data_IF_014113192633
#
_entry.id   IF_014113192633
#
_cell.length_a   1.000
_cell.length_b   1.000
_cell.length_c   1.000
_cell.angle_alpha   90.00
_cell.angle_beta   90.00
_cell.angle_gamma   90.00
#
_symmetry.space_group_name_H-M   'P 1'
#
loop_
_entity.id
_entity.type
_entity.pdbx_description
1 polymer ?
#
# COMPACT_ATOMS: atom_id res chain seq x y z
N UNK A 1 -28.37 -10.88 -17.82
CA UNK A 1 -26.90 -12.14 -18.06
C UNK A 1 -25.83 -11.68 -17.27
N UNK A 2 -25.66 -9.58 -16.86
CA UNK A 2 -24.43 -9.14 -16.22
C UNK A 2 -24.31 -8.94 -14.62
N UNK A 3 -25.70 -9.50 -14.57
CA UNK A 3 -26.04 -9.02 -12.65
C UNK A 3 -25.28 -10.39 -12.07
N UNK A 4 -26.00 -11.63 -12.74
CA UNK A 4 -25.59 -13.07 -12.29
C UNK A 4 -24.07 -13.59 -12.10
N UNK A 5 -23.19 -12.67 -12.36
CA UNK A 5 -21.75 -13.13 -12.77
C UNK A 5 -21.05 -11.85 -11.01
N UNK A 6 -21.94 -11.35 -10.30
CA UNK A 6 -21.18 -10.76 -9.52
C UNK A 6 -21.38 -11.10 -8.07
N UNK A 7 -22.53 -12.37 -8.33
CA UNK A 7 -22.81 -12.57 -6.82
C UNK A 7 -22.35 -13.93 -6.47
N UNK A 8 -21.49 -15.13 -6.94
CA UNK A 8 -20.95 -15.83 -6.52
C UNK A 8 -19.31 -16.34 -5.90
N UNK A 9 -18.89 -14.80 -5.99
CA UNK A 9 -17.46 -14.80 -5.64
C UNK A 9 -17.43 -14.51 -4.72
N UNK A 10 -18.21 -14.21 -3.57
CA UNK A 10 -18.36 -13.76 -1.77
C UNK A 10 -18.67 -14.85 -1.30
N UNK A 11 -18.56 -16.69 -1.37
CA UNK A 11 -19.15 -17.54 -0.44
C UNK A 11 -18.26 -18.68 -0.42
N UNK A 12 -16.88 -18.34 -0.74
CA UNK A 12 -16.00 -19.58 -0.37
C UNK A 12 -14.59 -18.96 0.42
N UNK A 13 -14.25 -18.08 1.07
CA UNK A 13 -13.16 -17.93 1.99
C UNK A 13 -13.51 -17.69 3.64
N UNK A 14 -14.41 -19.12 4.75
CA UNK A 14 -14.09 -19.53 5.75
C UNK A 14 -13.92 -20.79 5.76
N UNK A 15 -12.46 -21.50 5.49
CA UNK A 15 -11.90 -22.22 6.52
C UNK A 15 -11.44 -22.04 7.70
N UNK A 16 -12.18 -22.18 8.60
CA UNK A 16 -11.68 -21.84 10.24
C UNK A 16 -10.15 -22.97 9.74
N UNK A 17 -9.04 -22.49 10.16
CA UNK A 17 -8.05 -22.84 10.47
C UNK A 17 -8.04 -23.03 12.14
N UNK A 18 -8.27 -23.83 12.59
CA UNK A 18 -7.93 -24.84 14.29
C UNK A 18 -6.33 -25.01 14.11
N UNK A 19 -5.47 -24.02 14.62
CA UNK A 19 -4.46 -24.30 14.95
C UNK A 19 -4.01 -24.83 16.01
N UNK A 20 -3.97 -26.32 16.16
CA UNK A 20 -3.57 -26.88 16.98
C UNK A 20 -2.24 -26.63 17.42
N UNK A 21 -1.07 -26.79 18.24
CA UNK A 21 0.04 -26.84 18.94
C UNK A 21 1.29 -26.54 18.34
N UNK A 22 1.95 -25.18 18.76
CA UNK A 22 2.47 -24.08 18.82
C UNK A 22 3.25 -24.85 19.47
N UNK A 23 4.72 -25.58 19.37
CA UNK A 23 5.48 -25.59 19.75
C UNK A 23 6.92 -26.07 18.78
N UNK A 24 7.55 -25.20 18.57
CA UNK A 24 9.43 -25.26 18.49
C UNK A 24 9.82 -23.82 18.39
N UNK A 25 10.22 -23.61 19.29
CA UNK A 25 11.30 -22.64 19.53
C UNK A 25 12.82 -22.96 19.28
N UNK A 26 13.46 -22.81 18.18
CA UNK A 26 14.76 -24.00 17.59
C UNK A 26 15.07 -24.80 18.65
N UNK A 27 15.90 -25.63 18.34
CA UNK A 27 17.01 -26.82 18.95
C UNK A 27 18.28 -26.41 19.37
N UNK A 28 17.81 -25.24 19.53
CA UNK A 28 19.43 -24.25 20.32
C UNK A 28 19.75 -24.72 21.83
N UNK A 29 20.51 -25.03 21.98
CA UNK A 29 21.11 -25.60 23.35
C UNK A 29 21.50 -24.21 23.79
N UNK A 30 21.65 -23.47 25.05
CA UNK A 30 22.22 -22.12 25.65
C UNK A 30 23.35 -23.10 26.19
N UNK A 31 25.04 -22.38 26.07
CA UNK A 31 25.64 -22.65 26.20
C UNK A 31 25.14 -22.56 28.10
N UNK A 32 26.05 -22.83 29.21
CA UNK A 32 26.31 -23.26 30.52
C UNK A 32 24.33 -23.47 31.24
N UNK A 33 23.80 -24.32 30.07
CA UNK A 33 22.61 -25.11 30.68
C UNK A 33 21.52 -23.80 31.11
N UNK A 34 21.63 -22.84 30.61
CA UNK A 34 20.47 -21.73 30.70
C UNK A 34 19.41 -21.93 30.17
N UNK A 35 17.73 -22.30 31.05
CA UNK A 35 16.42 -22.55 30.88
C UNK A 35 15.76 -21.20 30.85
N UNK A 36 15.29 -20.98 29.55
CA UNK A 36 13.98 -19.90 29.46
C UNK A 36 12.60 -20.44 29.41
N UNK A 37 12.33 -19.91 29.81
CA UNK A 37 10.79 -20.41 31.02
C UNK A 37 9.28 -20.04 29.50
N UNK A 38 9.77 -19.59 28.68
CA UNK A 38 8.88 -19.02 27.47
C UNK A 38 10.15 -18.43 26.07
N UNK A 39 9.60 -18.79 24.62
CA UNK A 39 10.17 -18.50 23.70
C UNK A 39 9.08 -18.43 22.76
N UNK A 40 9.56 -17.85 21.29
CA UNK A 40 8.97 -17.67 20.19
C UNK A 40 10.00 -17.56 19.04
N UNK A 41 9.47 -18.18 18.03
CA UNK A 41 9.87 -18.17 16.48
C UNK A 41 9.57 -16.51 16.54
N UNK A 42 10.11 -16.11 15.61
CA UNK A 42 10.10 -14.35 15.34
C UNK A 42 9.03 -15.27 13.74
N UNK A 43 8.60 -14.69 12.71
CA UNK A 43 7.80 -14.30 11.77
C UNK A 43 8.74 -14.38 10.02
N UNK A 44 9.68 -13.90 10.57
CA UNK A 44 10.69 -13.12 9.48
C UNK A 44 12.72 -13.22 9.99
N UNK A 45 13.06 -13.16 9.20
CA UNK A 45 14.77 -13.25 9.25
C UNK A 45 15.13 -14.67 10.23
N UNK A 46 14.88 -15.18 10.32
CA UNK A 46 15.01 -17.08 11.11
C UNK A 46 15.49 -16.32 12.67
N UNK A 47 14.54 -15.50 13.14
CA UNK A 47 14.79 -15.01 14.62
C UNK A 47 14.22 -15.80 15.19
N UNK A 48 14.46 -16.13 16.66
CA UNK A 48 14.07 -16.44 17.88
C UNK A 48 13.97 -15.90 18.97
N UNK A 49 13.38 -15.39 19.60
CA UNK A 49 13.46 -15.16 21.14
C UNK A 49 12.75 -15.91 22.40
N UNK A 50 13.55 -15.56 23.14
CA UNK A 50 13.79 -16.64 24.49
C UNK A 50 13.94 -15.52 25.83
N UNK A 51 12.88 -16.23 27.01
CA UNK A 51 13.22 -15.31 27.99
C UNK A 51 12.17 -15.72 29.08
N UNK A 52 12.87 -15.68 30.80
CA UNK A 52 12.42 -15.19 31.90
C UNK A 52 11.68 -13.91 32.32
N UNK A 53 10.20 -13.84 32.74
CA UNK A 53 9.94 -12.74 33.34
C UNK A 53 9.76 -13.26 35.01
N UNK A 54 10.12 -11.66 35.50
CA UNK A 54 10.34 -11.67 36.91
C UNK A 54 9.81 -10.90 37.22
N UNK A 55 8.36 -11.51 38.26
CA UNK A 55 7.09 -10.41 38.31
C UNK A 55 7.25 -9.93 39.69
N UNK A 56 7.98 -9.91 40.73
CA UNK A 56 8.70 -9.10 41.93
C UNK A 56 9.42 -7.96 41.63
N UNK A 57 10.50 -8.18 40.45
CA UNK A 57 11.79 -6.85 40.15
C UNK A 57 10.79 -6.17 39.16
N UNK A 58 9.66 -6.97 38.00
CA UNK A 58 9.54 -6.02 36.79
C UNK A 58 10.89 -6.91 35.90
N UNK A 59 11.74 -7.47 36.16
CA UNK A 59 13.41 -7.66 35.48
C UNK A 59 12.43 -8.80 34.14
N UNK A 60 13.26 -8.95 32.93
CA UNK A 60 13.42 -9.46 32.18
C UNK A 60 14.86 -10.30 32.03
N UNK A 61 15.32 -11.40 31.87
CA UNK A 61 16.32 -11.85 30.78
C UNK A 61 15.75 -12.36 29.99
N UNK A 62 16.41 -12.08 28.78
CA UNK A 62 16.01 -12.19 27.76
C UNK A 62 17.51 -12.91 26.68
N UNK A 63 16.95 -13.81 25.58
CA UNK A 63 17.91 -14.33 24.88
C UNK A 63 17.26 -14.08 23.08
N UNK A 64 17.42 -13.05 22.55
CA UNK A 64 17.11 -12.99 20.99
C UNK A 64 18.24 -13.73 20.28
N UNK A 65 17.99 -14.24 19.23
CA UNK A 65 18.79 -15.54 18.61
C UNK A 65 18.80 -15.17 17.32
N UNK A 66 19.51 -14.91 16.21
CA UNK A 66 19.82 -14.63 14.93
C UNK A 66 20.22 -16.35 14.56
N UNK A 67 19.87 -17.45 13.63
CA UNK A 67 20.42 -18.45 12.77
C UNK A 67 20.68 -17.90 11.39
N UNK A 68 21.73 -18.41 11.24
CA UNK A 68 22.43 -18.14 10.10
C UNK A 68 22.58 -16.62 9.52
N UNK A 69 23.43 -16.39 10.86
CA UNK A 69 24.27 -15.07 10.87
C UNK A 69 25.52 -15.26 10.28
N UNK A 70 25.68 -14.20 9.53
CA UNK A 70 27.56 -13.82 8.87
C UNK A 70 28.36 -13.48 9.98
N UNK A 71 29.93 -13.98 9.82
CA UNK A 71 30.61 -13.77 10.70
C UNK A 71 30.89 -11.42 10.33
N UNK A 72 30.36 -11.04 9.06
CA UNK A 72 30.06 -9.73 8.60
C UNK A 72 28.81 -9.04 8.59
N UNK A 73 28.46 -9.58 9.96
CA UNK A 73 26.77 -8.85 10.08
C UNK A 73 26.66 -8.41 11.63
N UNK A 74 25.61 -7.26 11.61
CA UNK A 74 25.46 -7.21 12.73
C UNK A 74 23.45 -7.45 13.20
N UNK A 75 23.15 -7.49 14.22
CA UNK A 75 21.84 -7.89 14.70
C UNK A 75 21.77 -6.65 15.82
N UNK A 76 20.03 -6.80 15.70
CA UNK A 76 19.47 -5.87 16.68
C UNK A 76 18.37 -6.50 17.22
N UNK A 77 17.87 -6.30 18.79
CA UNK A 77 16.37 -6.38 18.92
C UNK A 77 15.77 -5.13 20.05
N UNK A 78 14.95 -4.32 19.89
CA UNK A 78 14.45 -3.51 20.52
C UNK A 78 13.29 -3.60 20.84
N UNK A 79 12.73 -2.24 22.18
CA UNK A 79 11.79 -2.54 22.57
C UNK A 79 11.23 -0.77 22.36
N UNK A 80 10.07 -0.89 21.79
CA UNK A 80 9.40 0.95 21.37
C UNK A 80 8.61 1.03 22.23
N UNK A 81 8.91 1.57 23.56
CA UNK A 81 8.10 1.96 24.64
C UNK A 81 6.67 3.04 24.22
N UNK A 82 7.13 3.73 23.16
CA UNK A 82 6.58 4.65 22.37
C UNK A 82 5.27 4.77 21.18
N UNK A 83 6.07 4.11 20.65
CA UNK A 83 5.53 3.83 18.93
C UNK A 83 5.84 2.19 18.39
N UNK A 84 5.05 1.75 17.61
CA UNK A 84 5.09 0.34 16.72
C UNK A 84 6.01 0.26 15.88
N UNK A 85 6.89 0.99 15.59
CA UNK A 85 7.89 1.26 14.01
C UNK A 85 9.44 1.30 14.45
N UNK A 86 9.94 1.83 13.85
CA UNK A 86 11.96 1.94 14.59
C UNK A 86 11.95 2.83 15.30
N UNK A 87 11.36 4.00 14.81
CA UNK A 87 11.95 5.69 15.54
C UNK A 87 11.18 5.52 17.09
N UNK A 88 11.94 5.84 18.33
CA UNK A 88 11.54 5.78 19.89
C UNK A 88 12.01 4.33 20.25
N UNK A 89 12.45 3.47 19.35
CA UNK A 89 13.11 1.79 20.00
C UNK A 89 14.32 2.30 20.93
N UNK A 90 14.07 1.50 21.78
CA UNK A 90 15.20 1.16 22.44
C UNK A 90 16.11 -0.22 22.74
N UNK A 91 17.47 -0.10 21.96
CA UNK A 91 17.84 -1.41 20.88
C UNK A 91 19.23 -1.44 21.70
N UNK A 92 18.90 -3.34 21.51
CA UNK A 92 20.59 -4.23 21.92
C UNK A 92 20.63 -4.46 20.82
N UNK A 93 22.08 -4.32 20.59
CA UNK A 93 23.10 -4.50 19.34
C UNK A 93 23.98 -5.73 19.63
N UNK A 94 24.14 -6.53 18.89
CA UNK A 94 25.36 -7.02 18.56
C UNK A 94 26.00 -7.42 17.10
N UNK A 95 27.51 -7.13 17.40
CA UNK A 95 28.50 -7.23 16.05
C UNK A 95 29.24 -7.70 16.17
N UNK A 96 30.06 -7.93 15.09
CA UNK A 96 31.39 -8.62 14.98
C UNK A 96 32.22 -7.37 14.73
N UNK A 97 33.46 -7.57 16.13
CA UNK A 97 34.81 -6.37 15.34
C UNK A 97 35.69 -6.97 14.45
N UNK A 98 36.37 -6.50 14.52
CA UNK A 98 37.27 -6.52 13.12
C UNK A 98 38.71 -7.49 13.60
N UNK A 99 38.72 -7.94 15.30
CA UNK A 99 39.80 -8.31 15.57
C UNK A 99 38.76 -10.10 15.95
N UNK A 100 38.00 -10.33 15.43
CA UNK A 100 36.63 -11.46 15.57
C UNK A 100 36.30 -11.97 16.98
N UNK A 101 36.24 -10.78 17.54
CA UNK A 101 35.35 -10.34 18.88
C UNK A 101 33.86 -10.07 18.65
N UNK A 102 33.35 -10.33 20.14
CA UNK A 102 32.17 -9.79 19.88
C UNK A 102 31.24 -8.81 20.15
N UNK A 103 30.97 -7.61 20.13
CA UNK A 103 30.65 -6.81 20.98
C UNK A 103 29.20 -6.48 20.63
N UNK A 104 28.56 -6.64 22.38
CA UNK A 104 26.99 -5.78 22.28
C UNK A 104 27.04 -4.67 23.67
N UNK A 105 26.00 -3.77 23.00
CA UNK A 105 25.60 -2.72 23.45
C UNK A 105 24.79 -2.21 23.41
N UNK A 106 24.37 -1.56 24.33
CA UNK A 106 22.92 -0.45 24.08
C UNK A 106 22.78 0.73 23.06
N UNK A 107 21.57 0.44 21.97
CA UNK A 107 21.37 1.89 21.33
C UNK A 107 20.39 2.70 21.47
N UNK A 108 20.16 3.68 21.90
CA UNK A 108 18.06 4.63 21.69
C UNK A 108 18.19 5.19 20.05
N UNK A 109 17.24 4.61 19.45
CA UNK A 109 17.41 4.98 18.40
C UNK A 109 15.95 5.96 17.86
N UNK A 110 16.20 7.49 17.66
CA UNK A 110 15.62 8.52 17.57
C UNK A 110 15.39 8.88 16.19
N UNK A 111 15.56 8.37 15.12
CA UNK A 111 15.67 8.80 13.81
C UNK A 111 16.14 7.51 12.81
N UNK A 112 15.36 7.73 11.90
CA UNK A 112 15.93 6.59 10.38
C UNK A 112 16.94 6.66 9.80
N UNK A 113 17.87 7.53 10.31
CA UNK A 113 19.55 7.92 9.90
C UNK A 113 20.14 7.83 11.09
N UNK A 114 19.52 6.44 11.92
CA UNK A 114 20.20 6.34 13.07
C UNK A 114 21.92 5.28 12.86
N UNK A 115 22.76 5.54 13.44
CA UNK A 115 23.88 5.10 13.52
C UNK A 115 24.07 3.79 14.21
N UNK A 116 23.53 3.35 14.82
CA UNK A 116 22.91 2.64 16.31
C UNK A 116 24.28 3.08 17.02
N UNK A 117 24.16 4.16 17.28
CA UNK A 117 25.59 4.91 18.52
C UNK A 117 25.26 4.17 19.22
N UNK A 118 26.13 3.45 20.43
CA UNK A 118 26.11 3.19 21.90
C UNK A 118 25.20 4.19 22.99
N UNK A 119 24.69 4.21 23.45
CA UNK A 119 23.82 5.08 24.57
C UNK A 119 22.87 4.04 25.24
N UNK A 120 22.64 4.68 26.46
CA UNK A 120 21.69 4.27 27.30
C UNK A 120 20.48 4.32 27.18
N UNK A 121 19.74 3.33 27.25
CA UNK A 121 18.19 3.43 27.50
C UNK A 121 17.62 4.09 28.23
N UNK A 122 15.74 4.50 27.83
CA UNK A 122 15.16 4.88 28.78
C UNK A 122 14.59 4.22 29.67
N UNK A 123 15.29 3.00 29.97
CA UNK A 123 14.80 2.02 30.99
C UNK A 123 16.33 1.70 31.71
N UNK A 124 16.45 0.98 32.79
CA UNK A 124 17.24 0.22 33.36
C UNK A 124 17.81 -1.15 33.02
N UNK A 125 18.94 -1.33 32.35
CA UNK A 125 19.66 -2.35 32.12
C UNK A 125 20.92 -2.67 32.59
N UNK A 126 20.73 -4.01 33.25
CA UNK A 126 21.52 -4.57 34.02
C UNK A 126 23.04 -5.53 33.44
N UNK A 127 22.45 -5.88 32.25
CA UNK A 127 23.36 -6.75 31.59
C UNK A 127 23.09 -7.00 30.00
N UNK A 128 23.74 -7.15 29.42
CA UNK A 128 24.29 -6.80 28.05
C UNK A 128 25.20 -7.51 27.20
N UNK A 129 25.49 -8.75 26.43
CA UNK A 129 26.39 -9.47 26.27
C UNK A 129 25.91 -10.11 24.73
N UNK A 130 27.09 -10.72 23.90
CA UNK A 130 26.36 -11.60 22.96
C UNK A 130 27.44 -12.89 22.41
N UNK A 131 27.03 -13.83 21.89
CA UNK A 131 28.09 -14.89 21.89
C UNK A 131 27.10 -15.57 20.22
N UNK A 132 28.54 -16.04 19.40
CA UNK A 132 28.45 -16.34 18.36
C UNK A 132 28.93 -18.11 18.24
N UNK A 133 28.03 -18.77 18.17
CA UNK A 133 28.60 -20.23 17.83
C UNK A 133 27.67 -21.03 16.30
N UNK A 134 28.15 -21.65 16.02
CA UNK A 134 27.43 -22.83 14.93
C UNK A 134 26.48 -21.44 14.24
N UNK A 135 26.89 -20.57 13.80
CA UNK A 135 26.21 -19.76 12.46
C UNK A 135 25.23 -18.97 13.49
N UNK A 136 25.33 -18.99 14.80
CA UNK A 136 23.79 -18.50 15.82
C UNK A 136 24.77 -17.04 16.44
N UNK A 137 24.08 -16.06 15.71
CA UNK A 137 24.37 -14.83 16.59
C UNK A 137 23.20 -14.62 17.88
N UNK A 138 23.82 -14.06 18.71
CA UNK A 138 22.78 -14.26 20.00
C UNK A 138 23.43 -13.11 20.89
N UNK A 139 21.95 -12.39 21.07
CA UNK A 139 21.42 -11.25 22.32
C UNK A 139 21.49 -11.68 23.37
N UNK A 140 21.92 -11.24 24.21
CA UNK A 140 21.73 -11.68 25.86
C UNK A 140 21.57 -10.40 26.50
N UNK A 141 20.21 -9.73 27.62
CA UNK A 141 20.45 -8.83 27.92
C UNK A 141 19.29 -9.33 29.34
N UNK A 142 19.74 -8.33 30.48
CA UNK A 142 18.59 -8.64 31.45
C UNK A 142 18.42 -7.14 31.73
N UNK A 143 17.10 -6.69 31.76
CA UNK A 143 16.49 -5.17 31.99
C UNK A 143 15.62 -5.27 32.79
N UNK A 144 15.18 -3.92 33.41
CA UNK A 144 14.09 -3.38 33.77
C UNK A 144 12.43 -3.17 32.77
N UNK A 145 11.45 -3.56 32.69
CA UNK A 145 10.25 -3.00 31.73
C UNK A 145 10.25 -1.46 32.19
N UNK A 146 10.16 -1.07 31.13
CA UNK A 146 9.88 0.59 30.98
C UNK A 146 8.59 1.32 31.52
N UNK A 147 7.73 0.32 31.59
CA UNK A 147 6.26 0.55 32.17
C UNK A 147 5.72 -0.40 33.26
N UNK A 148 4.77 -0.61 34.08
CA UNK A 148 4.13 -1.49 34.66
C UNK A 148 3.40 -1.98 34.03
N UNK A 149 3.47 -2.41 32.42
CA UNK A 149 2.55 -3.12 31.66
C UNK A 149 4.02 -4.15 31.14
N UNK A 150 3.59 -5.81 31.19
CA UNK A 150 3.98 -6.96 30.03
C UNK A 150 4.15 -6.82 28.56
N UNK A 151 2.77 -5.82 27.91
CA UNK A 151 2.77 -5.61 26.77
C UNK A 151 3.44 -4.75 26.38
N UNK A 152 4.72 -4.97 25.24
CA UNK A 152 5.53 -4.00 24.92
C UNK A 152 5.12 -4.80 23.28
N UNK A 153 5.97 -3.33 22.55
CA UNK A 153 5.84 -3.44 20.97
C UNK A 153 7.62 -3.22 20.85
N UNK A 154 7.84 -4.39 20.25
CA UNK A 154 9.61 -5.13 19.45
C UNK A 154 9.77 -4.98 18.31
N UNK A 155 11.13 -4.45 18.00
CA UNK A 155 11.34 -4.79 15.86
C UNK A 155 12.91 -5.50 16.45
N UNK A 156 12.67 -6.06 15.49
CA UNK A 156 13.97 -6.91 15.17
C UNK A 156 14.82 -6.44 13.97
N UNK A 157 16.37 -6.93 13.85
CA UNK A 157 16.77 -6.38 12.63
C UNK A 157 17.95 -7.16 12.80
N UNK A 158 18.72 -7.09 11.28
CA UNK A 158 19.71 -7.60 10.45
C UNK A 158 20.49 -6.10 9.29
N UNK A 159 21.60 -6.37 9.73
CA UNK A 159 22.23 -5.98 8.36
C UNK A 159 23.90 -6.12 8.27
N UNK A 160 24.66 -5.44 7.50
CA UNK A 160 26.15 -6.10 7.33
C UNK A 160 27.03 -4.95 7.88
N UNK A 161 28.13 -5.21 8.24
CA UNK A 161 29.27 -4.44 8.35
C UNK A 161 30.22 -3.93 7.18
N UNK A 162 30.65 -2.69 6.94
CA UNK A 162 31.34 -2.05 5.92
C UNK A 162 32.93 -2.69 6.37
N UNK A 163 33.54 -2.96 5.32
CA UNK A 163 35.00 -3.32 5.17
C UNK A 163 35.97 -2.29 6.72
N UNK A 164 35.37 -1.74 6.94
CA UNK A 164 35.86 -0.77 8.15
C UNK A 164 35.29 -0.93 9.81
N UNK A 165 33.85 -1.96 9.01
CA UNK A 165 33.69 -2.49 10.28
C UNK A 165 32.24 -1.23 10.76
N UNK A 166 32.26 -0.53 9.96
CA UNK A 166 31.23 0.48 10.22
C UNK A 166 29.71 0.04 9.82
N UNK A 167 28.17 -0.14 10.71
CA UNK A 167 27.20 -0.77 10.59
C UNK A 167 26.94 0.03 9.78
N UNK A 168 26.50 -0.91 8.49
CA UNK A 168 25.40 -0.52 6.93
C UNK A 168 24.01 -0.50 7.75
N UNK A 169 22.88 0.54 7.09
CA UNK A 169 21.90 0.06 7.11
C UNK A 169 21.42 -1.21 6.91
N UNK A 170 20.41 -1.76 7.37
CA UNK A 170 19.54 -2.89 7.13
C UNK A 170 18.56 -2.70 5.72
N UNK A 171 18.58 -3.85 5.01
CA UNK A 171 18.10 -3.88 4.32
C UNK A 171 16.58 -3.29 4.07
N UNK A 172 15.78 -3.05 2.59
CA UNK A 172 14.27 -2.61 2.92
C UNK A 172 13.80 -3.77 2.12
N UNK A 173 14.25 -4.85 2.61
CA UNK A 173 13.40 -5.87 2.07
C UNK A 173 12.21 -6.29 2.77
N UNK A 174 10.97 -7.26 2.11
CA UNK A 174 10.00 -7.29 2.84
C UNK A 174 9.97 -8.13 4.09
N UNK A 175 10.94 -8.82 4.50
CA UNK A 175 11.09 -9.68 5.92
C UNK A 175 12.24 -8.48 6.99
N UNK A 176 12.51 -7.28 6.11
CA UNK A 176 13.02 -6.48 6.93
C UNK A 176 12.60 -5.20 7.82
N UNK A 177 11.11 -5.12 6.49
CA UNK A 177 9.75 -4.07 6.45
C UNK A 177 8.98 -4.77 7.64
N UNK A 178 8.81 -6.28 8.21
CA UNK A 178 8.06 -7.09 8.86
C UNK A 178 8.78 -7.52 9.91
N UNK A 179 9.42 -6.95 10.44
CA UNK A 179 10.32 -7.64 11.77
C UNK A 179 10.52 -6.80 13.01
N UNK A 180 8.72 -6.71 13.06
CA UNK A 180 8.12 -5.74 14.70
C UNK A 180 7.35 -6.60 14.78
N UNK A 181 6.80 -5.89 16.23
CA UNK A 181 5.43 -7.05 16.57
C UNK A 181 5.54 -6.41 17.95
N UNK A 182 4.38 -7.12 19.03
CA UNK A 182 4.03 -7.14 20.51
C UNK A 182 4.29 -8.45 20.72
N UNK A 183 4.76 -7.96 22.07
CA UNK A 183 5.37 -9.23 23.15
C UNK A 183 4.60 -8.82 24.38
N UNK A 184 3.87 -9.98 24.73
CA UNK A 184 3.49 -9.98 26.21
C UNK A 184 4.48 -10.88 27.36
N UNK A 185 5.62 -10.19 27.87
CA UNK A 185 6.19 -11.28 28.66
C UNK A 185 5.66 -12.16 29.72
N UNK A 186 4.34 -11.69 30.15
CA UNK A 186 3.29 -12.33 30.95
C UNK A 186 3.11 -13.36 30.64
N UNK A 187 2.15 -13.44 29.64
CA UNK A 187 1.17 -14.59 29.09
C UNK A 187 1.90 -15.25 28.03
N UNK A 188 3.15 -15.58 27.53
CA UNK A 188 4.00 -16.18 26.72
C UNK A 188 3.67 -15.53 25.34
N UNK A 189 3.17 -14.84 25.01
CA UNK A 189 2.59 -14.75 23.75
C UNK A 189 2.86 -13.44 23.02
N UNK A 190 3.92 -13.59 22.03
CA UNK A 190 4.05 -12.68 20.66
C UNK A 190 2.98 -12.73 20.03
N UNK A 191 2.12 -11.79 20.13
CA UNK A 191 0.80 -11.17 19.13
C UNK A 191 1.39 -10.75 18.34
N UNK A 192 1.89 -11.28 17.31
CA UNK A 192 1.96 -10.55 15.93
C UNK A 192 0.74 -9.36 15.97
N UNK A 193 1.18 -8.13 15.33
CA UNK A 193 0.24 -7.13 15.28
C UNK A 193 -0.63 -7.14 14.42
N UNK A 194 -1.70 -8.71 14.05
CA UNK A 194 -2.18 -8.21 13.22
C UNK A 194 -3.68 -7.08 13.02
N UNK A 195 -3.84 -6.52 14.00
CA UNK A 195 -4.91 -5.75 14.20
C UNK A 195 -4.78 -4.89 13.88
N UNK A 196 -3.32 -4.06 13.45
CA UNK A 196 -2.61 -2.63 12.63
C UNK A 196 -1.72 -3.02 11.57
N UNK A 197 -1.46 -4.25 11.52
CA UNK A 197 -1.12 -4.49 9.94
C UNK A 197 -1.84 -4.81 9.19
N UNK A 198 -3.59 -5.78 9.83
CA UNK A 198 -4.51 -5.25 8.77
C UNK A 198 -5.05 -4.25 8.88
N UNK A 199 -5.22 -3.20 9.54
CA UNK A 199 -5.76 -1.88 9.00
C UNK A 199 -4.71 -1.10 7.97
N UNK A 200 -3.78 -1.24 8.23
CA UNK A 200 -3.06 -0.49 7.24
C UNK A 200 -3.14 -1.15 5.83
N UNK A 201 -2.84 -2.82 6.01
CA UNK A 201 -3.03 -3.30 4.68
C UNK A 201 -4.90 -3.01 4.20
N UNK A 202 -5.57 -3.03 4.82
CA UNK A 202 -6.91 -2.91 4.31
C UNK A 202 -6.86 -1.40 3.75
N UNK A 203 -6.39 -0.46 4.60
CA UNK A 203 -6.29 0.80 4.06
C UNK A 203 -5.80 1.24 3.01
N UNK A 204 -4.72 0.91 2.45
CA UNK A 204 -4.05 0.32 1.39
C UNK A 204 -4.77 -0.08 -0.05
N UNK A 205 -5.27 -1.28 0.29
CA UNK A 205 -6.34 -1.78 -0.46
C UNK A 205 -7.77 -1.31 -0.75
N UNK A 206 -7.73 -0.20 0.49
CA UNK A 206 -9.60 -0.06 -0.11
C UNK A 206 -8.88 1.30 -0.64
N UNK A 207 -7.88 2.04 -0.53
CA UNK A 207 -7.59 2.81 -0.91
C UNK A 207 -7.15 2.36 -2.47
N UNK A 208 -6.29 1.57 -2.98
CA UNK A 208 -6.24 1.26 -4.61
C UNK A 208 -7.47 0.20 -4.98
N UNK A 209 -8.66 -0.20 -4.18
CA UNK A 209 -9.66 -0.24 -4.46
C UNK A 209 -10.60 0.97 -5.49
N UNK A 210 -10.92 1.67 -4.33
CA UNK A 210 -11.56 2.74 -4.35
C UNK A 210 -11.11 3.80 -5.47
N UNK A 211 -9.83 3.72 -5.43
CA UNK A 211 -9.42 4.69 -6.85
C UNK A 211 -9.01 3.44 -8.53
N UNK A 212 -8.99 2.35 -8.15
CA UNK A 212 -9.48 1.46 -9.43
C UNK A 212 -10.61 2.10 -10.25
N UNK A 213 -11.06 1.22 -9.24
CA UNK A 213 -12.99 1.24 -9.80
C UNK A 213 -13.39 3.10 -10.40
N UNK A 214 -12.87 3.61 -9.51
CA UNK A 214 -13.19 5.56 -9.79
C UNK A 214 -12.77 5.84 -10.86
N UNK A 215 -11.27 6.26 -10.77
CA UNK A 215 -10.27 6.60 -11.73
C UNK A 215 -10.25 5.88 -12.65
N UNK A 216 -9.73 4.41 -12.07
CA UNK A 216 -9.43 3.34 -13.55
C UNK A 216 -10.23 2.98 -14.06
N UNK A 217 -11.62 3.20 -13.91
CA UNK A 217 -12.37 2.37 -14.70
C UNK A 217 -13.86 3.26 -15.02
N UNK A 218 -14.13 3.78 -14.26
CA UNK A 218 -15.63 4.15 -14.33
C UNK A 218 -15.51 5.72 -15.08
N UNK A 219 -14.11 6.63 -14.52
CA UNK A 219 -14.19 7.23 -15.10
C UNK A 219 -14.11 7.72 -16.74
N UNK A 220 -12.91 6.74 -17.31
CA UNK A 220 -12.73 6.35 -18.68
C UNK A 220 -14.49 5.61 -19.63
N UNK A 221 -15.14 5.61 -18.67
CA UNK A 221 -16.83 4.46 -19.17
C UNK A 221 -17.48 5.86 -19.47
N UNK A 222 -17.38 6.84 -18.08
CA UNK A 222 -18.03 7.98 -18.77
C UNK A 222 -17.18 8.96 -19.72
N UNK A 223 -16.42 8.89 -20.35
CA UNK A 223 -16.06 9.69 -21.48
C UNK A 223 -15.91 9.08 -22.96
N UNK A 224 -16.10 7.58 -22.82
CA UNK A 224 -16.74 6.59 -23.82
C UNK A 224 -18.26 6.73 -23.90
N UNK A 225 -19.25 6.82 -23.01
CA UNK A 225 -20.62 7.40 -22.84
C UNK A 225 -20.85 8.56 -23.91
N UNK A 226 -19.97 9.83 -23.36
CA UNK A 226 -19.87 11.25 -23.67
C UNK A 226 -19.70 11.25 -25.14
N UNK A 227 -18.90 10.41 -25.57
CA UNK A 227 -18.26 10.26 -26.96
C UNK A 227 -19.06 9.79 -27.78
N UNK A 228 -19.61 8.48 -27.47
CA UNK A 228 -20.28 7.54 -28.44
C UNK A 228 -21.65 7.66 -28.50
N UNK A 229 -22.19 7.87 -27.25
CA UNK A 229 -23.68 7.64 -27.37
C UNK A 229 -24.31 9.38 -27.77
N UNK A 230 -23.81 10.19 -27.78
CA UNK A 230 -24.57 11.64 -28.36
C UNK A 230 -24.68 11.28 -29.66
N UNK A 231 -23.92 10.56 -30.45
CA UNK A 231 -24.17 10.63 -31.76
C UNK A 231 -24.91 9.80 -32.31
N UNK A 232 -26.03 9.01 -31.61
CA UNK A 232 -27.49 8.64 -32.04
C UNK A 232 -28.33 9.12 -31.45
N UNK A 233 -29.56 9.59 -32.51
CA UNK A 233 -30.42 10.44 -32.10
C UNK A 233 -31.70 10.13 -31.38
N UNK A 234 -31.51 8.68 -31.61
CA UNK A 234 -32.63 7.97 -30.60
C UNK A 234 -32.47 8.47 -28.91
N UNK A 235 -31.16 8.61 -28.75
CA UNK A 235 -30.87 8.53 -27.31
C UNK A 235 -30.76 9.95 -26.74
N UNK A 236 -31.52 11.12 -27.57
CA UNK A 236 -32.02 12.37 -27.60
C UNK A 236 -30.78 13.32 -26.01
N UNK A 237 -30.96 13.78 -25.24
CA UNK A 237 -30.61 13.95 -23.72
C UNK A 237 -30.14 13.21 -22.86
N UNK A 238 -30.45 11.80 -23.09
CA UNK A 238 -30.20 10.48 -22.31
C UNK A 238 -28.99 10.50 -22.12
N UNK A 239 -27.93 10.20 -23.38
CA UNK A 239 -26.41 10.28 -22.89
C UNK A 239 -26.04 11.54 -22.20
N UNK A 240 -26.46 12.57 -21.96
CA UNK A 240 -25.90 14.30 -21.22
C UNK A 240 -26.15 13.35 -19.61
N UNK A 241 -27.08 12.93 -19.18
CA UNK A 241 -26.98 12.24 -18.35
C UNK A 241 -26.68 10.82 -17.85
N UNK A 242 -26.12 10.05 -18.96
CA UNK A 242 -25.70 8.82 -18.59
C UNK A 242 -24.47 9.20 -18.08
N UNK A 243 -23.66 10.29 -18.86
CA UNK A 243 -22.16 11.23 -18.74
C UNK A 243 -22.01 11.15 -17.48
N UNK A 244 -23.31 12.59 -17.19
CA UNK A 244 -23.43 13.21 -15.54
C UNK A 244 -22.98 12.66 -14.91
N UNK A 245 -23.87 11.71 -14.68
CA UNK A 245 -24.06 10.55 -13.33
C UNK A 245 -23.25 9.53 -13.09
N UNK A 246 -22.85 9.31 -14.68
CA UNK A 246 -21.37 7.97 -14.24
C UNK A 246 -20.06 8.91 -13.66
N UNK A 247 -19.69 9.90 -14.11
CA UNK A 247 -18.80 11.04 -13.94
C UNK A 247 -18.85 11.48 -12.20
N UNK A 248 -19.96 12.28 -11.98
CA UNK A 248 -20.37 12.07 -10.51
C UNK A 248 -19.98 11.33 -9.96
N UNK A 249 -20.33 10.01 -10.05
CA UNK A 249 -20.60 8.89 -8.94
C UNK A 249 -19.30 8.33 -8.87
N UNK A 250 -18.23 8.24 -10.31
CA UNK A 250 -16.85 8.24 -9.98
C UNK A 250 -16.37 9.12 -9.23
N UNK A 251 -16.56 10.50 -9.53
CA UNK A 251 -16.28 11.58 -8.62
C UNK A 251 -16.03 11.36 -7.08
N UNK A 252 -17.14 11.20 -6.77
CA UNK A 252 -17.38 10.89 -5.29
C UNK A 252 -16.67 9.98 -4.46
N UNK A 253 -16.92 8.53 -5.43
CA UNK A 253 -15.99 7.35 -5.25
C UNK A 253 -14.58 7.83 -4.84
N UNK A 254 -13.96 8.77 -5.84
CA UNK A 254 -12.52 9.02 -6.06
C UNK A 254 -12.11 9.99 -5.04
N UNK A 255 -12.84 11.36 -4.52
CA UNK A 255 -12.59 11.69 -3.27
C UNK A 255 -12.52 10.92 -1.88
N UNK A 256 -13.19 9.83 -1.57
CA UNK A 256 -13.09 9.08 -0.51
C UNK A 256 -11.93 8.41 -0.58
N UNK A 257 -11.45 7.99 -2.23
CA UNK A 257 -10.35 7.40 -2.05
C UNK A 257 -8.79 8.33 -2.18
N UNK A 258 -8.81 9.33 -2.54
CA UNK A 258 -8.09 10.36 -2.18
C UNK A 258 -7.76 10.89 -0.30
N UNK A 259 -9.33 11.15 0.26
CA UNK A 259 -9.06 10.97 1.29
C UNK A 259 -8.29 10.03 2.05
N UNK A 260 -8.61 8.90 2.04
CA UNK A 260 -8.11 7.51 2.41
C UNK A 260 -6.19 7.35 1.97
N UNK A 261 -6.06 7.88 0.91
CA UNK A 261 -4.52 8.21 0.57
C UNK A 261 -3.76 9.28 1.73
N UNK A 262 -4.50 10.48 1.70
CA UNK A 262 -4.20 11.55 2.48
C UNK A 262 -4.35 11.39 3.86
N UNK A 263 -4.82 10.47 4.60
CA UNK A 263 -4.77 10.05 6.07
C UNK A 263 -3.90 8.70 6.01
N UNK A 264 -3.60 8.11 5.44
CA UNK A 264 -2.61 7.38 5.02
C UNK A 264 -0.70 8.19 5.13
N UNK A 265 -1.16 8.60 3.95
CA UNK A 265 0.30 9.84 4.21
C UNK A 265 0.36 10.52 5.82
N UNK A 266 -0.51 11.20 6.64
CA UNK A 266 -0.07 11.90 7.89
C UNK A 266 -0.28 10.78 8.81
N UNK A 267 -0.99 9.85 8.73
CA UNK A 267 -0.87 8.85 10.23
C UNK A 267 -0.05 7.76 10.07
N UNK A 268 0.51 7.33 8.80
CA UNK A 268 1.16 5.83 9.06
C UNK A 268 2.55 6.76 8.61
N UNK A 269 2.62 8.35 7.96
CA UNK A 269 3.91 8.50 7.35
C UNK A 269 4.63 7.84 5.93
N UNK A 270 3.39 7.24 5.20
CA UNK A 270 3.56 6.45 3.86
C UNK A 270 3.59 7.64 2.67
N UNK A 271 4.65 8.10 2.29
CA UNK A 271 4.99 8.88 1.26
C UNK A 271 5.54 8.72 0.15
N UNK A 272 4.81 8.54 -1.03
CA UNK A 272 5.19 8.28 -2.31
C UNK A 272 4.83 9.89 -3.17
N UNK A 273 6.35 10.48 -3.20
CA UNK A 273 6.01 11.59 -4.00
C UNK A 273 5.39 11.16 -4.98
N UNK A 274 5.99 10.89 -6.14
CA UNK A 274 4.82 10.90 -7.51
C UNK A 274 3.82 10.26 -7.66
N UNK A 275 3.27 9.56 -6.86
CA UNK A 275 1.95 9.27 -7.20
C UNK A 275 1.67 9.91 -6.35
N UNK A 276 1.78 10.56 -5.24
CA UNK A 276 0.99 11.84 -4.58
C UNK A 276 0.59 12.88 -5.05
N UNK A 277 1.47 13.40 -6.01
CA UNK A 277 1.77 14.51 -6.91
C UNK A 277 0.54 14.56 -7.74
N UNK A 278 0.71 13.28 -8.21
CA UNK A 278 -0.41 13.00 -9.06
C UNK A 278 -1.43 12.61 -8.80
N UNK A 279 -2.33 12.36 -8.09
CA UNK A 279 -2.87 11.96 -7.32
C UNK A 279 -4.03 13.34 -6.80
N UNK A 280 -2.64 14.31 -6.38
CA UNK A 280 -3.38 15.96 -6.08
C UNK A 280 -3.90 16.65 -7.48
N UNK A 281 -2.56 16.62 -8.27
CA UNK A 281 -2.81 17.27 -9.75
C UNK A 281 -3.90 16.19 -10.49
N UNK A 282 -4.65 15.33 -10.55
CA UNK A 282 -5.42 14.24 -10.68
C UNK A 282 -6.86 15.38 -10.31
N UNK A 283 -6.79 15.60 -9.08
CA UNK A 283 -8.22 16.23 -8.34
C UNK A 283 -8.76 17.82 -8.15
N UNK A 284 -7.36 17.93 -8.93
CA UNK A 284 -7.48 19.36 -8.99
C UNK A 284 -8.21 19.40 -10.64
N UNK A 285 -7.68 18.97 -11.47
CA UNK A 285 -8.14 18.12 -12.96
C UNK A 285 -9.71 18.35 -12.91
N UNK A 286 -9.76 17.43 -12.05
CA UNK A 286 -11.49 16.69 -11.91
C UNK A 286 -12.16 17.76 -11.16
N UNK A 287 -11.75 18.58 -10.03
CA UNK A 287 -12.83 19.86 -9.48
C UNK A 287 -12.78 21.06 -10.96
N UNK A 288 -11.58 21.51 -11.10
CA UNK A 288 -11.88 21.77 -12.57
C UNK A 288 -12.75 21.98 -13.79
N UNK A 289 -12.98 20.61 -13.94
CA UNK A 289 -13.47 20.12 -15.27
C UNK A 289 -14.84 19.70 -14.68
N UNK A 290 -15.50 19.74 -13.76
CA UNK A 290 -16.65 20.21 -12.78
C UNK A 290 -17.30 21.16 -12.49
N UNK A 291 -16.45 22.09 -12.59
CA UNK A 291 -16.87 23.33 -12.23
C UNK A 291 -17.03 24.32 -13.31
N UNK A 292 -16.01 24.14 -14.63
CA UNK A 292 -16.17 24.70 -15.88
C UNK A 292 -17.26 23.73 -16.11
N UNK A 293 -17.86 22.69 -15.95
CA UNK A 293 -19.05 22.05 -17.04
C UNK A 293 -20.31 22.11 -16.40
N UNK A 294 -20.16 22.58 -15.50
CA UNK A 294 -21.72 23.00 -14.13
C UNK A 294 -21.99 24.51 -14.55
N UNK A 295 -20.77 25.27 -14.03
CA UNK A 295 -20.82 26.51 -13.90
C UNK A 295 -20.63 27.60 -14.66
N UNK A 296 -19.57 27.44 -15.90
CA UNK A 296 -19.49 27.81 -16.87
C UNK A 296 -19.59 27.39 -18.23
N UNK A 297 -20.91 26.42 -18.49
CA UNK A 297 -21.24 26.14 -19.59
C UNK A 297 -22.13 26.69 -20.39
N UNK A 298 -21.69 27.35 -21.86
CA UNK A 298 -22.07 28.36 -22.49
C UNK A 298 -23.31 27.89 -23.28
N UNK A 299 -24.39 28.79 -23.65
CA UNK A 299 -25.33 27.97 -24.63
C UNK A 299 -24.98 28.20 -25.95
N UNK A 300 -25.46 26.87 -26.34
CA UNK A 300 -24.35 26.12 -27.82
C UNK A 300 -24.39 27.29 -28.67
N UNK A 301 -25.35 28.14 -29.08
CA UNK A 301 -24.84 29.01 -29.79
C UNK A 301 -23.66 30.48 -29.40
N UNK A 302 -23.66 30.56 -28.93
CA UNK A 302 -22.27 30.83 -27.78
C UNK A 302 -20.85 31.05 -28.23
N UNK A 303 -20.28 31.98 -28.79
CA UNK A 303 -18.74 31.78 -29.68
C UNK A 303 -18.03 31.53 -28.46
N UNK A 304 -17.78 31.55 -26.56
CA UNK A 304 -16.80 31.14 -25.96
C UNK A 304 -17.35 29.20 -25.56
N UNK A 305 -18.43 28.49 -26.89
CA UNK A 305 -18.57 27.39 -26.56
C UNK A 305 -17.67 26.30 -27.04
N UNK A 306 -17.21 26.95 -28.35
CA UNK A 306 -15.75 26.30 -29.04
C UNK A 306 -14.74 26.09 -27.88
N UNK A 307 -14.19 27.38 -27.16
CA UNK A 307 -13.13 27.45 -26.29
C UNK A 307 -13.75 26.53 -24.86
N UNK A 308 -14.87 26.48 -24.67
CA UNK A 308 -15.44 25.49 -23.20
C UNK A 308 -15.15 24.05 -23.58
N UNK A 309 -15.51 23.40 -25.42
CA UNK A 309 -15.45 22.66 -25.76
C UNK A 309 -13.85 22.07 -25.35
N UNK A 310 -13.30 22.94 -25.94
CA UNK A 310 -11.50 22.18 -26.28
C UNK A 310 -11.32 22.28 -24.87
N UNK A 311 -11.26 23.30 -23.76
CA UNK A 311 -10.89 23.05 -22.99
C UNK A 311 -11.66 21.46 -22.47
N UNK A 312 -12.82 21.30 -21.62
CA UNK A 312 -13.64 20.04 -21.79
C UNK A 312 -13.06 18.61 -21.92
N UNK A 313 -12.49 18.81 -23.29
CA UNK A 313 -11.85 17.52 -24.33
C UNK A 313 -10.89 17.02 -23.83
N UNK A 314 -9.35 18.60 -23.90
CA UNK A 314 -8.22 18.77 -23.18
C UNK A 314 -7.86 18.07 -21.60
N UNK A 315 -8.90 18.80 -21.36
CA UNK A 315 -8.23 18.54 -19.71
C UNK A 315 -9.12 16.77 -19.04
N UNK A 316 -10.43 16.54 -19.67
CA UNK A 316 -10.83 15.12 -19.47
C UNK A 316 -9.75 14.43 -20.17
N UNK A 317 -9.48 14.40 -21.30
CA UNK A 317 -7.76 13.38 -21.95
C UNK A 317 -6.98 13.11 -20.96
N UNK A 318 -6.74 14.46 -20.49
CA UNK A 318 -5.07 14.77 -19.80
C UNK A 318 -5.63 13.76 -18.49
N UNK A 319 -6.64 14.04 -17.86
CA UNK A 319 -7.33 13.40 -16.68
C UNK A 319 -6.75 11.82 -16.94
N UNK A 320 -7.36 11.53 -17.88
CA UNK A 320 -7.49 9.88 -17.70
C UNK A 320 -6.49 9.62 -18.18
N UNK A 321 -5.48 9.83 -18.54
CA UNK A 321 -4.26 8.93 -19.06
C UNK A 321 -3.44 9.78 -17.63
N UNK A 322 -3.44 11.04 -17.04
CA UNK A 322 -3.10 10.88 -15.37
C UNK A 322 -3.45 9.52 -14.66
N UNK A 323 -4.71 9.30 -14.53
CA UNK A 323 -5.00 8.04 -13.67
C UNK A 323 -5.01 6.93 -13.75
N UNK A 324 -5.07 6.35 -15.47
CA UNK A 324 -4.59 5.41 -15.58
C UNK A 324 -2.81 5.06 -15.20
N UNK A 325 -2.44 6.10 -15.27
CA UNK A 325 -0.71 5.72 -14.86
C UNK A 325 -0.28 6.11 -13.63
N UNK A 326 -1.40 6.55 -12.47
CA UNK A 326 -1.36 6.89 -10.84
C UNK A 326 -2.13 5.66 -10.86
N UNK A 327 -2.53 4.60 -11.39
CA UNK A 327 -3.37 3.28 -10.81
C UNK A 327 -2.34 2.62 -10.91
N UNK A 328 -1.68 2.91 -12.16
CA UNK A 328 -0.18 1.67 -12.42
C UNK A 328 0.57 1.43 -11.70
N UNK A 329 0.92 3.07 -11.00
CA UNK A 329 2.13 3.21 -10.21
C UNK A 329 1.71 3.02 -8.52
N UNK A 330 0.09 3.01 -8.36
CA UNK A 330 -0.36 2.10 -7.14
C UNK A 330 -0.33 0.87 -7.04
N UNK A 331 -0.26 0.29 -8.83
CA UNK A 331 -0.17 -1.21 -8.20
C UNK A 331 1.44 -1.61 -7.68
N UNK A 332 2.18 -0.72 -8.31
CA UNK A 332 3.62 -1.09 -8.29
C UNK A 332 4.15 -0.70 -7.29
N UNK A 333 3.63 0.61 -5.95
CA UNK A 333 3.67 0.72 -4.81
C UNK A 333 3.02 -0.20 -4.04
N UNK A 334 1.95 -0.79 -4.16
CA UNK A 334 1.20 -2.41 -3.33
C UNK A 334 1.81 -3.37 -3.38
N UNK A 335 3.04 -3.37 -4.32
CA UNK A 335 3.29 -4.52 -4.49
C UNK A 335 2.26 -5.90 -4.68
N UNK A 336 1.29 -5.38 -5.04
CA UNK A 336 0.21 -5.96 -5.63
C UNK A 336 0.61 -7.44 -6.66
N UNK A 337 -0.17 -8.37 -6.21
CA UNK A 337 0.10 -9.63 -7.25
C UNK A 337 0.27 -9.35 -8.69
N UNK A 338 0.63 -9.82 -9.25
CA UNK A 338 1.03 -9.22 -10.71
C UNK A 338 -0.24 -9.85 -11.50
N UNK A 339 -1.23 -10.80 -11.22
CA UNK A 339 -2.45 -10.91 -11.52
C UNK A 339 -3.57 -10.03 -11.32
N UNK A 340 -3.39 -9.05 -10.65
CA UNK A 340 -4.20 -7.76 -10.09
C UNK A 340 -3.86 -6.69 -11.20
N UNK A 341 -2.31 -6.42 -11.24
CA UNK A 341 -1.99 -5.47 -12.23
C UNK A 341 -2.75 -5.32 -13.75
N UNK A 342 -1.94 -7.06 -13.82
CA UNK A 342 -2.21 -7.57 -15.62
C UNK A 342 -3.92 -7.71 -15.87
N UNK A 343 -5.01 -8.10 -14.71
CA UNK A 343 -6.19 -7.76 -14.83
C UNK A 343 -6.67 -6.14 -15.46
N UNK A 344 -5.80 -5.09 -14.51
CA UNK A 344 -6.29 -3.88 -14.97
C UNK A 344 -5.93 -3.52 -15.78
N UNK A 345 -5.00 -3.69 -16.57
CA UNK A 345 -4.43 -3.44 -17.77
C UNK A 345 -5.23 -4.25 -18.80
N UNK A 346 -5.53 -5.52 -18.87
CA UNK A 346 -6.73 -5.94 -19.39
C UNK A 346 -7.99 -5.36 -19.54
N UNK A 347 -8.29 -5.41 -18.80
CA UNK A 347 -9.91 -4.06 -18.56
C UNK A 347 -9.30 -3.12 -19.56
N UNK A 348 -8.00 -2.27 -19.50
CA UNK A 348 -8.17 -0.79 -20.03
C UNK A 348 -7.94 -1.42 -21.41
N UNK A 349 -7.14 -2.34 -21.69
CA UNK A 349 -6.89 -3.19 -23.13
C UNK A 349 -8.83 -2.93 -23.78
N UNK A 350 -9.62 -3.60 -23.02
CA UNK A 350 -10.76 -4.24 -23.50
C UNK A 350 -11.59 -2.53 -23.75
N UNK A 351 -11.56 -2.02 -22.83
CA UNK A 351 -12.19 -0.34 -23.24
C UNK A 351 -11.84 0.22 -24.33
N UNK A 352 -10.45 0.41 -24.74
CA UNK A 352 -9.93 0.74 -25.74
C UNK A 352 -10.54 0.10 -26.87
N UNK A 353 -10.34 -1.02 -27.14
CA UNK A 353 -10.95 -2.08 -28.17
C UNK A 353 -12.45 -1.39 -28.19
N UNK A 354 -13.11 -1.50 -27.19
CA UNK A 354 -14.58 -0.98 -26.83
C UNK A 354 -14.44 0.33 -27.88
N UNK A 355 -13.42 1.10 -27.28
CA UNK A 355 -14.14 2.55 -27.86
C UNK A 355 -13.53 2.51 -29.47
N UNK A 356 -12.42 1.85 -29.88
CA UNK A 356 -12.34 1.68 -31.28
C UNK A 356 -13.60 1.50 -32.13
N UNK A 357 -14.01 0.45 -31.75
CA UNK A 357 -15.20 -1.08 -32.24
C UNK A 357 -16.42 0.52 -32.48
N UNK A 358 -16.50 1.21 -31.20
CA UNK A 358 -17.90 2.33 -31.39
C UNK A 358 -17.37 3.62 -32.14
N UNK A 359 -16.35 3.71 -32.27
CA UNK A 359 -15.70 4.89 -32.97
C UNK A 359 -16.16 4.10 -34.45
N UNK A 360 -15.51 3.13 -34.92
CA UNK A 360 -16.16 2.69 -36.21
C UNK A 360 -17.35 2.81 -36.82
N UNK A 361 -18.01 2.59 -35.29
CA UNK A 361 -19.63 2.37 -35.65
C UNK A 361 -20.46 4.00 -35.56
N UNK A 362 -19.98 4.48 -35.06
CA UNK A 362 -20.40 5.80 -35.28
C UNK A 362 -20.10 6.13 -36.50
N UNK A 363 -19.26 6.73 -36.96
CA UNK A 363 -18.09 6.52 -38.18
C UNK A 363 -19.30 6.39 -39.63
N UNK A 364 -19.72 4.75 -39.37
CA UNK A 364 -20.49 4.47 -40.29
C UNK A 364 -21.84 4.89 -40.55
N UNK A 365 -22.40 5.05 -39.10
CA UNK A 365 -23.65 5.30 -38.70
C UNK A 365 -23.67 7.38 -39.27
N UNK A 366 -23.04 7.90 -39.19
CA UNK A 366 -22.75 9.66 -39.37
C UNK A 366 -22.66 9.26 -41.08
N UNK A 367 -21.96 8.36 -41.52
CA UNK A 367 -21.45 8.34 -43.20
C UNK A 367 -23.02 7.91 -44.07
N UNK A 368 -24.14 7.09 -43.23
CA UNK A 368 -25.21 6.18 -43.73
C UNK A 368 -26.83 6.98 -43.55
N UNK A 369 -26.29 8.19 -42.44
CA UNK A 369 -27.01 9.01 -42.32
C UNK A 369 -26.63 10.66 -43.34
N UNK A 370 -26.05 10.68 -43.73
CA UNK A 370 -25.41 12.07 -44.53
C UNK A 370 -26.14 11.78 -46.15
N UNK A 371 -25.91 10.01 -46.08
CA UNK A 371 -26.45 9.65 -47.40
C UNK A 371 -28.15 9.85 -47.81
N UNK A 372 -28.70 9.36 -46.63
CA UNK A 372 -29.99 9.56 -46.62
C UNK A 372 -30.41 10.41 -46.79
N UNK A 373 -29.43 11.66 -45.89
CA UNK A 373 -30.14 12.82 -46.22
C UNK A 373 -29.86 13.47 -47.47
N UNK A 374 -28.64 13.43 -47.86
CA UNK A 374 -28.29 13.79 -49.58
C UNK A 374 -29.29 13.15 -50.81
N UNK A 375 -29.92 11.64 -50.34
CA UNK A 375 -31.10 11.21 -51.42
C UNK A 375 -32.21 11.87 -51.17
N UNK A 376 -32.71 12.08 -49.81
CA UNK A 376 -33.87 13.08 -49.46
C UNK A 376 -33.93 14.39 -50.51
N UNK A 377 -32.93 15.17 -50.31
CA UNK A 377 -32.56 16.12 -50.95
C UNK A 377 -32.89 16.17 -52.38
N UNK A 378 -31.90 15.22 -52.78
CA UNK A 378 -32.32 15.50 -54.37
C UNK A 378 -33.49 14.84 -55.18
N UNK A 379 -34.05 13.66 -53.99
CA UNK A 379 -35.83 13.74 -54.33
C UNK A 379 -36.66 14.45 -54.11
N UNK A 380 -36.62 15.42 -53.03
CA UNK A 380 -37.17 16.76 -53.21
C UNK A 380 -36.66 17.83 -54.20
N UNK A 381 -35.66 18.33 -54.63
CA UNK A 381 -34.83 18.88 -55.84
C UNK A 381 -35.91 18.28 -57.15
N UNK A 382 -36.06 16.75 -57.04
CA UNK A 382 -36.48 16.86 -58.54
C UNK A 382 -37.85 17.22 -58.57
N UNK A 383 -38.82 16.28 -57.52
CA UNK A 383 -39.88 16.89 -57.99
C UNK A 383 -40.81 18.69 -57.55
N UNK A 384 -39.44 19.30 -57.66
CA UNK A 384 -39.90 20.49 -57.90
C UNK A 384 -39.58 20.82 -58.57
N UNK A 385 -38.89 20.64 -60.02
CA UNK A 385 -38.76 20.78 -60.90
C UNK A 385 -40.17 21.38 -62.07
N UNK A 386 -40.97 22.33 -62.54
CA UNK A 386 -41.91 22.25 -63.16
C UNK A 386 -41.79 21.79 -64.51
#
# INVERSE_FOLDING_TARGET
MLVLFVTLLTAMIVRGSTETEACKCNSYSFPNNVKYAACKDLAVLESSLHWNYHPSSGTVDVAFNKANAKDSSWIAWAINPTSKGMVGSQAFVALYNSDGSIKAYTSPITSYATLLKEGLLTFPVYTVSASYANGHLIIFATFQLPSNTTLINHAWQQGLLSDHATLLPHSFSSPNLHSFGALDFLSGKVSETDRNMNSRTTFRNVHGTLNTISWGIMMPIGVIMGRYLKVFDGLGGTWFQLHRACQSLALLIGIAGFGSGLYMGNHYGLHHTPHRCVGITLMCLAFAQVCVAVCLRPKKDHKYRMVWNVFHYVVGYATIALAIWNVLKGFDILDANKIWKKTYVGIILSLAAIAIIMEIITWIWVCNKNRLQKSEMQVHSTQQQP
#
